data_IF_517262405977
#
_entry.id   IF_517262405977
#
_cell.length_a   1.000
_cell.length_b   1.000
_cell.length_c   1.000
_cell.angle_alpha   90.00
_cell.angle_beta   90.00
_cell.angle_gamma   90.00
#
_symmetry.space_group_name_H-M   'P 1'
#
loop_
_entity.id
_entity.type
_entity.pdbx_description
1 polymer ?
#
# COMPACT_ATOMS: atom_id res chain seq x y z
N UNK A 1 -10.16 0.99 27.64
CA UNK A 1 -10.28 1.57 26.55
C UNK A 1 -9.56 2.53 25.50
N UNK A 2 -8.90 3.24 26.32
CA UNK A 2 -7.25 3.88 25.52
C UNK A 2 -6.31 2.83 24.94
N UNK A 3 -6.34 1.69 25.75
CA UNK A 3 -4.92 1.17 24.86
C UNK A 3 -5.87 0.24 23.95
N UNK A 4 -6.86 -0.08 23.83
CA UNK A 4 -7.48 -1.24 22.39
C UNK A 4 -7.60 0.94 21.45
N UNK A 5 -7.48 1.57 21.60
CA UNK A 5 -8.01 3.16 20.59
C UNK A 5 -6.24 3.59 20.24
N UNK A 6 -5.15 3.40 21.29
CA UNK A 6 -3.79 2.93 20.81
C UNK A 6 -3.06 1.87 19.84
N UNK A 7 -3.89 0.89 20.31
CA UNK A 7 -3.68 -0.02 19.35
C UNK A 7 -3.87 -0.13 17.69
N UNK A 8 -5.01 0.43 17.90
CA UNK A 8 -5.82 0.53 16.50
C UNK A 8 -5.24 2.04 15.25
N UNK A 9 -4.86 2.96 16.30
CA UNK A 9 -4.09 3.94 15.51
C UNK A 9 -2.73 3.41 15.31
N UNK A 10 -1.98 3.18 15.89
CA UNK A 10 -0.63 2.28 15.78
C UNK A 10 -0.58 1.45 14.52
N UNK A 11 -1.66 0.43 14.44
CA UNK A 11 -2.27 -0.45 13.24
C UNK A 11 -2.22 0.11 11.96
N UNK A 12 -3.50 1.28 12.32
CA UNK A 12 -3.83 2.46 11.06
C UNK A 12 -2.14 2.69 10.43
N UNK A 13 -1.36 3.33 11.31
CA UNK A 13 -0.25 4.31 10.75
C UNK A 13 0.72 3.21 10.74
N UNK A 14 0.79 2.59 10.72
CA UNK A 14 1.79 1.35 10.07
C UNK A 14 1.58 0.77 8.83
N UNK A 15 0.31 0.87 8.60
CA UNK A 15 -0.26 -0.22 7.74
C UNK A 15 -0.39 1.25 6.20
N UNK A 16 0.12 2.17 6.65
CA UNK A 16 0.22 3.71 6.22
C UNK A 16 1.51 4.38 5.36
N UNK A 17 2.58 3.93 6.36
CA UNK A 17 3.83 3.61 6.59
C UNK A 17 4.32 2.76 5.37
N UNK A 18 3.49 1.31 5.54
CA UNK A 18 3.60 0.49 4.68
C UNK A 18 3.17 0.60 3.44
N UNK A 19 2.12 0.91 2.92
CA UNK A 19 1.64 1.97 1.76
C UNK A 19 2.73 2.72 0.98
N UNK A 20 2.81 3.74 1.82
CA UNK A 20 4.04 5.14 1.39
C UNK A 20 5.45 4.06 1.08
N UNK A 21 6.24 3.26 1.77
CA UNK A 21 7.01 2.81 1.28
C UNK A 21 6.91 1.64 0.02
N UNK A 22 6.27 1.15 0.58
CA UNK A 22 5.99 0.28 -1.32
C UNK A 22 5.32 0.89 -2.22
N UNK A 23 4.77 2.30 -1.94
CA UNK A 23 4.61 3.50 -3.41
C UNK A 23 6.17 3.84 -3.58
N UNK A 24 6.46 4.40 -2.92
CA UNK A 24 7.83 5.67 -3.40
C UNK A 24 9.06 4.77 -3.48
N UNK A 25 9.39 4.02 -2.62
CA UNK A 25 10.87 2.85 -2.87
C UNK A 25 11.08 2.02 -3.91
N UNK A 26 12.10 2.47 -4.53
CA UNK A 26 12.31 1.54 -5.84
C UNK A 26 12.89 0.48 -5.62
N UNK A 27 11.90 -1.02 -5.24
CA UNK A 27 12.21 -2.08 -5.23
C UNK A 27 11.45 -3.42 -5.00
N UNK A 28 10.23 -2.72 -5.72
CA UNK A 28 9.34 -4.04 -6.44
C UNK A 28 10.00 -5.29 -7.49
N UNK A 29 11.12 -4.64 -8.11
CA UNK A 29 11.46 -5.89 -8.64
C UNK A 29 13.16 -5.71 -8.66
N UNK A 30 13.88 -6.84 -8.75
CA UNK A 30 15.87 -6.78 -8.34
C UNK A 30 16.08 -7.63 -9.45
N UNK A 31 17.43 -7.83 -10.40
CA UNK A 31 18.34 -8.62 -10.75
C UNK A 31 18.99 -8.00 -11.02
N UNK A 32 20.09 -9.04 -11.27
CA UNK A 32 20.99 -8.61 -12.14
C UNK A 32 21.99 -7.04 -12.25
N UNK A 33 22.02 -6.17 -11.17
CA UNK A 33 22.46 -4.98 -10.85
C UNK A 33 21.28 -3.98 -11.76
N UNK A 34 19.99 -4.76 -12.19
CA UNK A 34 19.08 -3.73 -12.43
C UNK A 34 17.68 -3.47 -11.27
N UNK A 35 17.59 -2.33 -10.91
CA UNK A 35 16.27 -2.31 -10.07
C UNK A 35 14.94 -1.21 -10.79
N UNK A 36 14.09 -2.24 -10.83
CA UNK A 36 12.81 -1.49 -11.67
C UNK A 36 11.79 -1.26 -10.32
N UNK A 37 11.05 0.02 -10.60
CA UNK A 37 10.17 0.41 -9.67
C UNK A 37 8.53 0.72 -10.36
N UNK A 38 7.88 1.32 -9.57
CA UNK A 38 6.34 1.45 -10.13
C UNK A 38 6.79 2.71 -10.98
N UNK A 39 7.83 3.73 -10.34
CA UNK A 39 8.29 4.74 -11.31
C UNK A 39 8.71 5.44 -12.14
N UNK A 40 10.23 4.52 -11.82
CA UNK A 40 11.76 4.61 -12.07
C UNK A 40 12.24 3.21 -12.39
N UNK A 41 12.88 3.13 -13.85
CA UNK A 41 13.68 1.92 -13.91
C UNK A 41 15.31 2.48 -13.55
N UNK A 42 15.91 1.30 -12.80
CA UNK A 42 17.60 2.39 -12.51
C UNK A 42 18.23 0.89 -13.34
N UNK A 43 19.52 1.23 -13.52
CA UNK A 43 20.35 0.29 -14.25
C UNK A 43 21.77 0.38 -13.81
N UNK A 44 22.82 0.05 -13.07
CA UNK A 44 23.53 0.02 -12.62
C UNK A 44 24.59 -0.18 -14.34
N UNK A 45 25.80 0.73 -14.44
CA UNK A 45 26.43 0.80 -15.75
C UNK A 45 27.01 -0.17 -15.57
N UNK A 46 28.12 -0.58 -16.48
CA UNK A 46 29.68 -0.86 -16.17
C UNK A 46 31.00 -0.26 -15.47
N UNK A 47 30.52 1.03 -15.23
CA UNK A 47 31.24 1.88 -14.59
C UNK A 47 30.52 2.28 -12.78
N UNK A 48 29.90 1.56 -12.65
CA UNK A 48 29.57 1.75 -11.36
C UNK A 48 28.53 3.17 -11.10
N UNK A 49 27.97 3.41 -12.75
CA UNK A 49 26.99 4.72 -12.53
C UNK A 49 25.91 4.61 -12.84
N UNK A 50 24.77 4.92 -11.65
CA UNK A 50 23.16 4.65 -11.78
C UNK A 50 22.67 5.62 -12.76
N UNK A 51 22.21 4.72 -13.26
CA UNK A 51 20.91 5.66 -14.71
C UNK A 51 19.75 5.50 -14.16
N UNK A 52 18.81 6.37 -13.68
CA UNK A 52 17.16 5.79 -13.60
C UNK A 52 16.93 6.49 -14.88
N UNK A 53 15.89 5.80 -15.18
CA UNK A 53 15.08 6.55 -16.18
C UNK A 53 13.20 6.40 -16.17
N UNK A 54 12.13 6.67 -16.68
CA UNK A 54 11.04 6.54 -16.24
C UNK A 54 10.32 4.99 -16.61
N UNK A 55 9.70 4.56 -15.81
CA UNK A 55 9.09 3.26 -16.25
C UNK A 55 8.37 3.23 -17.44
N UNK A 56 8.57 2.38 -18.13
CA UNK A 56 7.53 2.27 -19.22
C UNK A 56 5.86 2.98 -18.72
N UNK A 57 5.57 3.13 -19.88
CA UNK A 57 4.06 3.46 -19.95
C UNK A 57 3.29 2.36 -20.34
N UNK A 58 3.11 1.66 -19.98
CA UNK A 58 2.27 0.37 -20.22
C UNK A 58 1.19 0.51 -19.17
N UNK A 59 0.12 0.12 -19.96
CA UNK A 59 -1.23 0.56 -19.37
C UNK A 59 -1.70 -0.73 -18.15
N UNK A 60 -0.79 -1.52 -18.15
CA UNK A 60 -1.11 -2.32 -16.41
C UNK A 60 -0.42 -1.61 -15.47
N UNK A 61 0.99 -1.12 -15.88
CA UNK A 61 1.45 -0.22 -14.75
C UNK A 61 1.36 0.84 -14.29
N UNK A 62 0.62 1.51 -15.57
CA UNK A 62 -0.04 2.77 -14.92
C UNK A 62 -1.24 2.65 -13.76
N UNK A 63 -2.10 1.32 -14.45
CA UNK A 63 -3.35 0.86 -13.54
C UNK A 63 -2.60 0.18 -12.15
N UNK A 64 -1.47 -0.14 -12.00
CA UNK A 64 -1.03 -0.64 -10.74
C UNK A 64 -0.48 0.76 -10.04
N UNK A 65 0.13 1.60 -10.76
CA UNK A 65 0.30 3.29 -10.07
C UNK A 65 -1.02 3.73 -9.57
N UNK A 66 -1.88 3.92 -10.12
CA UNK A 66 -3.37 4.33 -10.05
C UNK A 66 -3.69 3.57 -8.52
N UNK A 67 -3.92 2.47 -8.87
CA UNK A 67 -4.19 1.82 -7.47
C UNK A 67 -3.69 1.94 -6.05
N UNK A 68 -2.39 2.11 -6.45
CA UNK A 68 -1.48 2.34 -5.32
C UNK A 68 -1.55 3.40 -4.45
N UNK A 69 -1.55 4.84 -5.44
CA UNK A 69 -2.19 6.02 -4.94
C UNK A 69 -3.48 5.97 -4.15
N UNK A 70 -4.49 5.60 -4.99
CA UNK A 70 -5.86 5.38 -4.70
C UNK A 70 -5.69 4.93 -3.26
N UNK A 71 -4.95 3.44 -3.40
CA UNK A 71 -4.78 2.74 -1.84
C UNK A 71 -4.26 4.02 -0.56
N UNK A 72 -3.12 4.72 -0.70
CA UNK A 72 -2.73 5.72 -0.11
C UNK A 72 -3.85 6.93 0.56
N UNK A 73 -4.83 7.30 -0.75
CA UNK A 73 -5.87 8.39 -0.36
C UNK A 73 -6.93 7.62 0.37
N UNK A 74 -7.37 6.34 -0.04
CA UNK A 74 -8.08 5.84 1.08
C UNK A 74 -8.14 5.82 2.69
N UNK A 75 -6.83 5.47 2.60
CA UNK A 75 -5.65 5.12 3.74
C UNK A 75 -6.08 6.59 4.71
N UNK A 76 -5.58 7.67 4.12
CA UNK A 76 -5.60 9.00 4.48
C UNK A 76 -6.83 9.78 5.18
N UNK A 77 -7.60 9.10 4.15
CA UNK A 77 -8.93 9.80 4.49
C UNK A 77 -10.13 9.02 5.49
N UNK A 78 -9.73 7.38 5.52
CA UNK A 78 -9.80 7.34 6.58
C UNK A 78 -9.15 7.35 8.02
N UNK A 79 -7.83 7.80 8.19
CA UNK A 79 -7.38 8.09 9.34
C UNK A 79 -7.76 9.60 9.45
N UNK A 80 -8.30 10.75 8.55
CA UNK A 80 -8.92 11.61 8.80
C UNK A 80 -10.49 11.51 9.40
N UNK A 81 -10.94 10.86 9.21
CA UNK A 81 -12.21 10.51 9.25
C UNK A 81 -12.49 10.10 10.77
N UNK A 82 -11.25 8.84 11.07
CA UNK A 82 -11.37 8.33 12.67
C UNK A 82 -11.41 9.04 13.53
N UNK A 83 -10.08 10.37 13.12
CA UNK A 83 -10.16 11.44 14.18
C UNK A 83 -11.24 12.24 14.13
N UNK A 84 -12.16 12.57 13.12
CA UNK A 84 -13.55 13.44 13.17
C UNK A 84 -14.92 12.75 13.93
N UNK A 85 -14.65 11.22 13.77
CA UNK A 85 -15.75 10.24 14.53
C UNK A 85 -15.54 10.08 15.90
N UNK A 86 -14.04 10.04 16.11
CA UNK A 86 -13.73 10.28 17.83
C UNK A 86 -14.63 11.45 18.32
N UNK A 87 -14.50 12.72 18.13
CA UNK A 87 -15.13 13.96 18.53
C UNK A 87 -16.58 13.80 18.25
N UNK A 88 -16.83 13.36 16.78
CA UNK A 88 -18.42 14.11 16.44
C UNK A 88 -19.36 12.97 16.84
N UNK A 89 -19.19 11.52 16.62
CA UNK A 89 -19.99 10.30 17.27
C UNK A 89 -20.84 9.94 18.11
N UNK A 90 -21.92 9.94 18.31
CA UNK A 90 -22.77 10.05 19.83
C UNK A 90 -22.01 8.25 20.13
N UNK A 91 -22.90 8.62 21.53
CA UNK A 91 -22.67 7.29 22.35
C UNK A 91 -23.03 5.99 21.73
N UNK A 92 -22.32 5.29 21.42
CA UNK A 92 -22.70 4.03 21.08
C UNK A 92 -23.09 3.61 19.88
N UNK A 93 -22.30 4.53 18.75
CA UNK A 93 -22.22 5.21 17.56
C UNK A 93 -20.76 3.97 16.98
N UNK A 94 -20.69 3.74 15.59
CA UNK A 94 -19.32 2.68 15.12
C UNK A 94 -19.02 3.14 14.25
N UNK A 95 -17.84 3.16 13.78
CA UNK A 95 -16.47 3.75 13.04
C UNK A 95 -16.52 3.18 11.57
N UNK A 96 -18.18 2.91 11.17
CA UNK A 96 -18.26 2.48 10.09
C UNK A 96 -17.00 3.20 8.83
N UNK A 97 -17.60 4.35 8.12
CA UNK A 97 -17.01 5.11 7.39
C UNK A 97 -15.12 4.95 7.84
N UNK A 98 -14.92 5.10 8.41
CA UNK A 98 -13.26 4.87 8.72
C UNK A 98 -12.94 3.52 8.27
N UNK A 99 -14.11 2.34 8.75
CA UNK A 99 -13.58 0.79 8.51
C UNK A 99 -13.90 0.82 6.80
N UNK A 100 -14.39 1.31 5.95
CA UNK A 100 -15.02 0.81 4.71
C UNK A 100 -13.91 1.28 3.84
N UNK A 101 -13.51 2.48 4.52
CA UNK A 101 -12.23 3.56 3.64
C UNK A 101 -11.36 2.76 3.72
N UNK A 102 -10.85 2.23 4.81
CA UNK A 102 -9.57 1.35 5.17
C UNK A 102 -9.69 0.08 4.87
N UNK A 103 -11.10 -0.29 4.68
CA UNK A 103 -11.46 -1.81 3.81
C UNK A 103 -10.65 -1.62 1.83
N UNK A 104 -10.99 -0.33 1.21
CA UNK A 104 -11.17 0.02 0.00
C UNK A 104 -9.56 -0.15 0.03
N UNK A 105 -9.29 0.54 0.74
CA UNK A 105 -7.22 1.00 0.63
C UNK A 105 -7.00 -0.37 0.68
N UNK A 106 -7.03 -1.23 1.46
CA UNK A 106 -6.50 -2.99 1.48
C UNK A 106 -6.80 -3.31 -0.29
N UNK A 107 -8.42 -3.34 -0.73
CA UNK A 107 -8.72 -4.03 -1.82
C UNK A 107 -7.68 -3.63 -2.81
N UNK A 108 -7.50 -2.03 -3.05
CA UNK A 108 -6.48 -1.27 -4.08
C UNK A 108 -5.48 -1.61 -3.88
N UNK A 109 -4.63 -1.91 -2.64
CA UNK A 109 -3.35 -2.54 -2.60
C UNK A 109 -3.27 -4.15 -3.27
N UNK A 110 -4.17 -4.72 -2.61
CA UNK A 110 -4.88 -5.71 -3.33
C UNK A 110 -4.40 -6.29 -4.60
N UNK A 111 -5.05 -5.25 -5.65
CA UNK A 111 -5.42 -5.46 -7.10
C UNK A 111 -3.91 -5.03 -7.65
N UNK A 112 -3.44 -3.90 -6.59
CA UNK A 112 -2.22 -3.39 -7.51
C UNK A 112 -1.04 -4.76 -7.48
N UNK A 113 -1.24 -5.31 -6.16
CA UNK A 113 0.37 -6.06 -6.14
C UNK A 113 -0.50 -7.59 -7.08
N UNK A 114 -1.63 -8.17 -7.03
CA UNK A 114 -2.03 -9.06 -7.73
C UNK A 114 -2.19 -8.72 -9.72
N UNK A 115 -2.52 -7.69 -9.61
CA UNK A 115 -1.77 -7.33 -11.24
C UNK A 115 -0.32 -7.15 -11.46
N UNK A 116 0.73 -6.82 -10.57
CA UNK A 116 1.97 -6.96 -10.88
C UNK A 116 2.51 -8.24 -10.87
N UNK A 117 1.84 -8.76 -9.96
CA UNK A 117 1.98 -10.34 -9.76
C UNK A 117 2.39 -11.51 -11.59
N UNK A 118 0.93 -10.95 -11.74
CA UNK A 118 0.26 -11.56 -13.10
C UNK A 118 1.07 -11.05 -14.26
N UNK A 119 1.21 -9.80 -14.38
CA UNK A 119 2.03 -9.05 -15.29
C UNK A 119 3.16 -9.01 -15.79
N UNK A 120 3.89 -9.06 -14.61
CA UNK A 120 5.90 -9.25 -14.66
C UNK A 120 5.95 -9.94 -15.69
N UNK A 121 5.90 -10.94 -15.91
CA UNK A 121 6.13 -12.14 -16.55
C UNK A 121 6.31 -11.37 -18.59
N UNK A 122 5.63 -10.54 -18.17
CA UNK A 122 5.14 -10.18 -19.76
C UNK A 122 6.57 -9.15 -19.98
N UNK A 123 7.51 -8.93 -19.31
CA UNK A 123 8.60 -8.04 -19.57
C UNK A 123 9.63 -8.95 -19.49
N UNK A 124 9.82 -10.38 -19.28
CA UNK A 124 11.13 -10.94 -19.36
C UNK A 124 10.95 -12.18 -19.63
N UNK A 125 11.89 -12.23 -20.62
CA UNK A 125 12.63 -13.31 -21.29
C UNK A 125 13.70 -14.10 -20.84
N UNK A 126 14.08 -13.17 -20.18
CA UNK A 126 15.49 -13.74 -19.20
C UNK A 126 15.10 -13.89 -17.25
N UNK A 127 15.77 -14.91 -16.88
CA UNK A 127 15.22 -15.77 -15.88
C UNK A 127 15.89 -14.90 -14.35
N UNK A 128 16.75 -14.15 -14.33
CA UNK A 128 17.31 -13.53 -12.88
C UNK A 128 16.80 -12.29 -12.58
N UNK A 129 15.62 -12.14 -12.41
CA UNK A 129 14.90 -11.24 -11.81
C UNK A 129 13.95 -11.38 -10.60
N UNK A 130 14.30 -11.43 -9.17
CA UNK A 130 13.44 -11.44 -8.18
C UNK A 130 12.51 -10.60 -7.81
N UNK A 131 11.29 -10.54 -7.19
CA UNK A 131 10.26 -9.45 -6.25
C UNK A 131 11.45 -9.10 -4.99
N UNK A 132 11.26 -7.57 -5.01
CA UNK A 132 11.50 -6.60 -4.35
C UNK A 132 11.21 -6.62 -3.25
N UNK A 133 12.05 -5.91 -1.95
CA UNK A 133 11.07 -5.56 -0.69
C UNK A 133 9.85 -4.36 -0.98
N UNK A 134 9.39 -3.80 -1.44
CA UNK A 134 8.38 -3.00 -1.96
C UNK A 134 7.23 -3.80 -2.27
N UNK A 135 7.26 -4.71 -2.91
CA UNK A 135 6.61 -5.96 -3.38
C UNK A 135 5.80 -6.58 -2.14
N UNK A 136 6.88 -6.93 -1.16
CA UNK A 136 6.88 -7.93 -0.31
C UNK A 136 6.09 -6.91 1.04
N UNK A 137 6.18 -5.61 1.01
CA UNK A 137 5.55 -4.91 1.85
C UNK A 137 4.16 -4.39 1.24
N UNK A 138 3.81 -4.26 0.04
CA UNK A 138 2.52 -4.21 -0.27
C UNK A 138 1.80 -5.46 0.39
N UNK A 139 1.73 -6.92 0.10
CA UNK A 139 1.22 -7.79 0.09
C UNK A 139 1.30 -7.92 1.49
N UNK A 140 2.07 -7.51 2.59
CA UNK A 140 2.00 -7.38 4.33
C UNK A 140 0.90 -6.48 4.40
N UNK A 141 0.93 -5.25 4.16
CA UNK A 141 -0.18 -4.28 4.06
C UNK A 141 -1.57 -4.51 3.51
N UNK A 142 -1.57 -5.17 3.02
CA UNK A 142 -3.36 -5.95 2.39
C UNK A 142 -3.90 -6.32 3.74
N UNK A 143 -3.27 -7.42 3.99
CA UNK A 143 -3.98 -8.18 5.79
C UNK A 143 -4.28 -7.29 6.62
N UNK A 144 -2.95 -6.45 6.76
CA UNK A 144 -2.88 -5.72 8.18
C UNK A 144 -4.05 -4.39 7.63
N UNK A 145 -4.44 -3.89 6.47
CA UNK A 145 -5.09 -2.51 6.30
C UNK A 145 -6.65 -3.31 5.96
N UNK A 146 -6.99 -4.54 5.67
CA UNK A 146 -8.32 -5.26 6.00
C UNK A 146 -8.63 -5.59 7.71
N UNK A 147 -7.20 -5.82 7.99
CA UNK A 147 -7.78 -6.36 9.59
C UNK A 147 -7.59 -4.77 10.35
N UNK A 148 -7.42 -3.86 10.36
CA UNK A 148 -7.56 -2.39 10.40
C UNK A 148 -8.70 -2.45 10.27
N UNK A 149 -9.31 -2.46 9.00
CA UNK A 149 -10.61 -2.09 8.98
C UNK A 149 -11.51 -2.79 9.23
N UNK A 150 -11.57 -3.98 9.00
CA UNK A 150 -12.31 -4.73 10.05
C UNK A 150 -12.86 -4.22 11.84
N UNK A 151 -11.43 -3.77 12.43
CA UNK A 151 -11.59 -3.57 13.36
C UNK A 151 -12.24 -2.56 13.74
N UNK A 152 -12.24 -1.53 13.06
CA UNK A 152 -12.81 0.02 12.93
C UNK A 152 -14.61 -0.38 12.86
N UNK A 153 -14.74 -1.60 11.95
CA UNK A 153 -15.88 -1.73 11.92
C UNK A 153 -17.15 -2.38 12.97
N UNK A 154 -16.40 -2.99 13.32
CA UNK A 154 -16.96 -3.73 14.86
C UNK A 154 -16.54 -2.79 16.20
N UNK A 155 -15.69 -1.89 16.06
CA UNK A 155 -15.76 -0.83 17.19
C UNK A 155 -16.48 -0.15 17.44
N UNK A 156 -16.99 -0.17 18.65
CA UNK A 156 -18.33 0.74 18.92
C UNK A 156 -17.92 1.61 20.13
N UNK A 157 -18.03 3.10 20.03
CA UNK A 157 -17.93 4.38 20.65
C UNK A 157 -18.77 3.59 22.42
N UNK A 158 -17.81 3.31 23.72
CA UNK A 158 -18.26 3.32 24.80
C UNK A 158 -18.02 4.48 25.79
N UNK A 159 -18.78 4.56 25.98
CA UNK A 159 -19.05 6.35 26.92
C UNK A 159 -17.87 7.07 25.86
#
# INVERSE_FOLDING_TARGET
MLLLLLSIIVLHVAVLVLLFVSTIVSHWMVGGGHSTDLWQNCSTSTSNIYHCFSASTNEWLQSVQATMILSIIFSVLSLFLFFCQLFTLTKGGRFYFTGVFQILAGLCVMSAASIYTVKHTDWHFNSDNSYGYAYILAWVAFPLALLSGVVYVILRKRE
#
